data_IF_059081239390
#
_entry.id   IF_059081239390
#
_cell.length_a   1.000
_cell.length_b   1.000
_cell.length_c   1.000
_cell.angle_alpha   90.00
_cell.angle_beta   90.00
_cell.angle_gamma   90.00
#
_symmetry.space_group_name_H-M   'P 1'
#
loop_
_entity.id
_entity.type
_entity.pdbx_description
1 polymer ?
#
# COMPACT_ATOMS: atom_id res chain seq x y z
N UNK A 1 24.36 6.97 -9.21
CA UNK A 1 23.69 6.65 -10.47
C UNK A 1 22.70 5.88 -10.46
N UNK A 2 21.92 5.49 -8.90
CA UNK A 2 20.82 4.59 -8.68
C UNK A 2 19.54 5.67 -8.48
N UNK A 3 19.39 6.64 -8.66
CA UNK A 3 18.02 7.10 -8.50
C UNK A 3 16.87 7.33 -10.07
N UNK A 4 17.29 7.08 -10.69
CA UNK A 4 16.08 6.57 -11.91
C UNK A 4 15.97 5.41 -12.20
N UNK A 5 15.16 4.70 -11.77
CA UNK A 5 14.70 3.26 -11.45
C UNK A 5 13.50 3.21 -10.98
N UNK A 6 12.74 3.94 -9.97
CA UNK A 6 11.65 3.94 -9.52
C UNK A 6 10.80 5.18 -9.79
N UNK A 7 10.82 5.79 -10.93
CA UNK A 7 9.70 6.78 -11.31
C UNK A 7 8.00 6.19 -12.03
N UNK A 8 8.01 4.85 -11.80
CA UNK A 8 6.77 4.41 -12.16
C UNK A 8 5.70 4.10 -11.39
N UNK A 9 5.82 4.81 -10.37
CA UNK A 9 4.54 4.30 -9.10
C UNK A 9 4.06 5.29 -8.57
N UNK A 10 4.03 6.47 -9.23
CA UNK A 10 3.37 8.00 -8.57
C UNK A 10 3.42 8.60 -10.42
N UNK A 11 2.11 7.67 -10.80
CA UNK A 11 1.34 8.44 -11.79
C UNK A 11 0.46 9.17 -11.69
N UNK A 12 0.78 10.53 -12.07
CA UNK A 12 0.04 11.91 -12.33
C UNK A 12 -1.03 11.28 -13.80
N UNK A 13 -1.48 12.39 -13.89
CA UNK A 13 -2.45 12.41 -15.08
C UNK A 13 -2.03 12.76 -16.51
N UNK A 14 -0.46 13.00 -16.30
CA UNK A 14 0.77 13.34 -17.55
C UNK A 14 1.03 11.75 -17.79
N UNK A 15 1.11 10.57 -17.15
CA UNK A 15 1.54 9.51 -16.78
C UNK A 15 0.64 8.56 -18.03
N UNK A 16 -0.33 9.00 -17.84
CA UNK A 16 -1.86 8.01 -18.94
C UNK A 16 -1.17 8.54 -20.43
N UNK A 17 -0.51 9.64 -20.90
CA UNK A 17 -0.10 9.52 -21.94
C UNK A 17 1.19 8.79 -22.82
N UNK A 18 1.52 8.43 -21.81
CA UNK A 18 2.63 7.33 -21.70
C UNK A 18 2.32 5.97 -22.11
N UNK A 19 1.27 5.46 -21.76
CA UNK A 19 0.47 3.84 -21.88
C UNK A 19 -0.04 4.37 -23.09
N UNK A 20 0.45 5.28 -24.51
CA UNK A 20 -0.42 5.09 -25.59
C UNK A 20 0.84 4.58 -26.73
N UNK A 21 2.23 4.21 -26.00
CA UNK A 21 3.35 3.60 -26.70
C UNK A 21 2.64 2.05 -26.70
N UNK A 22 2.40 1.44 -27.63
CA UNK A 22 2.32 0.42 -27.87
C UNK A 22 3.45 -0.67 -27.71
N UNK A 23 3.13 -1.31 -26.25
CA UNK A 23 3.75 -2.50 -25.61
C UNK A 23 4.61 -3.48 -26.77
N UNK A 24 5.94 -3.69 -26.63
CA UNK A 24 7.08 -3.84 -27.50
C UNK A 24 6.42 -5.25 -27.31
N UNK A 25 7.11 -6.46 -28.38
CA UNK A 25 6.56 -7.33 -28.07
C UNK A 25 7.83 -8.03 -27.09
N UNK A 26 7.17 -8.65 -26.03
CA UNK A 26 8.69 -9.25 -25.11
C UNK A 26 7.92 -10.35 -24.47
N UNK A 27 8.88 -11.03 -23.69
CA UNK A 27 8.23 -11.96 -22.70
C UNK A 27 8.43 -10.95 -21.40
N UNK A 28 7.62 -11.83 -20.58
CA UNK A 28 7.81 -11.12 -19.31
C UNK A 28 7.07 -12.34 -18.29
N UNK A 29 6.77 -12.15 -16.66
CA UNK A 29 6.62 -12.79 -15.76
C UNK A 29 5.29 -12.31 -14.77
N UNK A 30 4.28 -13.41 -14.26
CA UNK A 30 3.03 -12.77 -13.80
C UNK A 30 3.64 -13.45 -12.29
N UNK A 31 3.30 -12.44 -11.28
CA UNK A 31 3.92 -12.65 -9.89
C UNK A 31 3.19 -11.38 -9.01
N UNK A 32 2.42 -11.79 -8.19
CA UNK A 32 1.87 -10.94 -7.53
C UNK A 32 2.97 -10.12 -6.44
N UNK A 33 2.81 -8.87 -6.58
CA UNK A 33 3.73 -8.51 -4.96
C UNK A 33 3.62 -9.21 -3.78
N UNK A 34 2.27 -9.61 -3.19
CA UNK A 34 2.07 -10.43 -2.14
C UNK A 34 3.17 -11.99 -2.11
N UNK A 35 3.19 -12.47 -3.21
CA UNK A 35 3.56 -13.74 -3.41
C UNK A 35 5.36 -13.47 -3.21
N UNK A 36 5.84 -12.36 -3.13
CA UNK A 36 7.61 -12.61 -2.88
C UNK A 36 7.64 -12.89 -1.53
N UNK A 37 8.93 -13.43 -1.56
CA UNK A 37 9.61 -13.59 -0.57
C UNK A 37 9.75 -13.08 1.07
N UNK A 38 9.21 -13.11 2.06
CA UNK A 38 8.82 -11.72 3.23
C UNK A 38 8.71 -13.41 4.52
N UNK A 39 9.87 -12.25 5.58
CA UNK A 39 9.70 -13.36 6.98
C UNK A 39 8.65 -12.95 7.76
N UNK A 40 7.65 -11.63 7.38
CA UNK A 40 6.58 -10.69 7.44
C UNK A 40 4.77 -11.65 6.83
N UNK A 41 4.80 -12.52 6.50
CA UNK A 41 3.70 -13.29 6.13
C UNK A 41 3.54 -12.80 4.93
N UNK A 42 3.83 -11.72 3.86
CA UNK A 42 3.31 -11.25 2.83
C UNK A 42 4.46 -10.81 2.46
N UNK A 43 4.48 -10.75 0.59
CA UNK A 43 5.46 -10.20 -0.24
C UNK A 43 5.60 -8.48 -0.01
N UNK A 44 6.50 -7.94 -0.37
CA UNK A 44 6.56 -6.33 0.14
C UNK A 44 7.08 -5.48 -1.09
N UNK A 45 7.15 -4.92 -1.28
CA UNK A 45 7.93 -3.33 -2.14
C UNK A 45 9.24 -3.51 -1.72
N UNK A 46 9.37 -3.79 -1.04
CA UNK A 46 10.87 -4.18 -0.26
C UNK A 46 12.66 -4.36 -1.39
N UNK A 47 13.43 -5.04 -0.47
CA UNK A 47 14.66 -5.88 -0.97
C UNK A 47 14.23 -7.10 -1.87
N UNK A 48 12.97 -7.75 -2.24
CA UNK A 48 13.21 -8.75 -2.39
C UNK A 48 12.33 -8.39 -4.20
N UNK A 49 11.48 -7.49 -3.92
CA UNK A 49 10.87 -6.79 -5.09
C UNK A 49 11.96 -6.42 -5.60
N UNK A 50 12.92 -5.56 -5.68
CA UNK A 50 14.38 -4.96 -6.35
C UNK A 50 15.09 -6.04 -6.98
N UNK A 51 15.35 -7.10 -5.99
CA UNK A 51 16.41 -8.15 -6.50
C UNK A 51 15.58 -9.28 -7.09
N UNK A 52 13.99 -9.34 -7.60
CA UNK A 52 13.24 -10.00 -8.49
C UNK A 52 13.49 -9.27 -9.94
N UNK A 53 13.11 -7.90 -9.85
CA UNK A 53 13.69 -6.76 -10.33
C UNK A 53 15.09 -7.13 -11.63
N UNK A 54 15.56 -6.79 -10.71
CA UNK A 54 17.52 -7.24 -11.31
C UNK A 54 17.40 -9.15 -11.78
N UNK A 55 16.79 -10.00 -11.03
CA UNK A 55 16.91 -11.44 -11.70
C UNK A 55 15.97 -11.09 -13.09
N UNK A 56 14.74 -10.23 -13.27
CA UNK A 56 14.05 -10.61 -14.34
C UNK A 56 14.70 -9.63 -15.44
N UNK A 57 15.72 -8.66 -15.18
CA UNK A 57 16.61 -8.05 -16.48
C UNK A 57 17.55 -9.12 -16.77
N UNK A 58 18.36 -9.65 -15.61
CA UNK A 58 19.36 -10.61 -16.14
C UNK A 58 18.63 -11.76 -16.99
N UNK A 59 17.12 -12.16 -16.73
CA UNK A 59 16.95 -13.27 -17.62
C UNK A 59 16.66 -12.99 -18.79
N UNK A 60 16.61 -11.67 -18.84
CA UNK A 60 16.16 -10.68 -20.37
C UNK A 60 14.75 -10.82 -20.55
N UNK A 61 13.97 -10.66 -19.47
CA UNK A 61 12.43 -10.49 -19.28
C UNK A 61 12.45 -8.92 -19.70
N UNK A 62 11.38 -8.44 -20.61
CA UNK A 62 10.73 -6.93 -20.54
C UNK A 62 9.56 -6.72 -19.44
N UNK A 63 8.94 -7.31 -18.77
CA UNK A 63 7.99 -7.14 -18.32
C UNK A 63 7.79 -8.08 -16.61
N UNK A 64 7.31 -7.11 -15.57
CA UNK A 64 6.57 -8.15 -14.83
C UNK A 64 5.58 -7.46 -14.58
N UNK A 65 4.45 -8.21 -14.81
CA UNK A 65 3.05 -8.39 -14.61
C UNK A 65 2.38 -8.78 -13.40
N UNK A 66 2.24 -7.83 -12.48
CA UNK A 66 1.43 -7.42 -11.36
C UNK A 66 -0.19 -7.33 -11.03
N UNK A 67 -0.45 -8.24 -9.65
CA UNK A 67 -2.59 -7.73 -9.94
C UNK A 67 -1.87 -6.82 -9.22
N UNK A 68 -3.51 -6.15 -9.03
CA UNK A 68 -3.91 -4.52 -8.65
C UNK A 68 -3.46 -4.35 -7.21
N UNK A 69 -2.47 -3.42 -6.93
CA UNK A 69 -1.74 -3.21 -5.81
C UNK A 69 -2.68 -2.02 -4.71
N UNK A 70 -3.63 -1.91 -4.97
CA UNK A 70 -4.56 -0.98 -3.88
C UNK A 70 -5.32 -2.00 -3.27
N UNK A 71 -5.86 -1.02 -1.92
CA UNK A 71 -5.59 -1.56 -0.80
C UNK A 71 -7.00 -2.74 -0.77
N UNK A 72 -7.07 -3.57 -0.24
CA UNK A 72 -7.91 -5.00 -0.09
C UNK A 72 -8.78 -5.33 0.58
N UNK A 73 -10.35 -5.26 0.40
CA UNK A 73 -11.55 -5.21 1.16
C UNK A 73 -11.44 -6.66 1.61
N UNK A 74 -12.81 -6.95 2.30
CA UNK A 74 -13.18 -8.43 3.02
C UNK A 74 -13.09 -9.21 1.47
N UNK A 75 -12.45 -10.32 2.09
CA UNK A 75 -11.71 -11.25 1.15
C UNK A 75 -10.76 -11.13 0.75
N UNK A 76 -9.94 -10.06 0.57
CA UNK A 76 -8.39 -9.96 0.25
C UNK A 76 -8.23 -10.47 -1.11
N UNK A 77 -9.30 -10.17 -2.00
CA UNK A 77 -9.10 -10.05 -3.49
C UNK A 77 -8.68 -8.68 -3.75
N UNK A 78 -7.22 -8.44 -4.33
CA UNK A 78 -6.57 -7.58 -5.24
C UNK A 78 -7.75 -6.55 -6.32
N UNK A 79 -8.75 -7.43 -6.77
CA UNK A 79 -9.68 -7.05 -7.76
C UNK A 79 -10.93 -6.15 -7.16
N UNK A 80 -10.83 -5.91 -5.65
CA UNK A 80 -12.17 -5.47 -4.81
C UNK A 80 -11.48 -4.52 -3.99
N UNK A 81 -11.06 -3.38 -4.38
CA UNK A 81 -10.20 -2.39 -3.49
C UNK A 81 -11.57 -1.01 -3.53
N UNK A 82 -10.80 -0.70 -2.45
CA UNK A 82 -11.49 0.75 -1.86
C UNK A 82 -11.57 2.17 -2.59
N UNK A 83 -10.03 1.51 -3.36
CA UNK A 83 -9.71 3.14 -4.12
C UNK A 83 -8.96 2.22 -5.61
N UNK A 84 -9.10 3.48 -6.07
CA UNK A 84 -8.45 3.35 -7.24
C UNK A 84 -6.69 3.74 -7.39
N UNK A 85 -6.80 5.08 -6.34
CA UNK A 85 -5.74 5.81 -6.26
C UNK A 85 -4.76 5.08 -5.30
N UNK A 86 -4.98 4.86 -4.36
CA UNK A 86 -3.96 4.24 -2.59
C UNK A 86 -3.55 3.35 -3.03
N UNK A 87 -2.30 3.46 -2.53
CA UNK A 87 -1.38 1.74 -2.57
C UNK A 87 -1.70 0.75 -1.53
N UNK A 88 -1.77 -0.49 -1.48
CA UNK A 88 -2.05 -0.87 -0.34
C UNK A 88 -1.31 -1.20 0.87
N UNK A 89 -1.58 -1.01 1.94
CA UNK A 89 -0.35 -0.53 3.27
C UNK A 89 0.44 -1.91 3.32
N UNK A 90 -0.41 -3.23 2.89
CA UNK A 90 0.20 -4.57 3.36
C UNK A 90 1.80 -4.70 2.44
N UNK A 91 2.20 -3.60 1.74
CA UNK A 91 3.06 -4.02 0.54
C UNK A 91 4.31 -2.95 1.35
N UNK A 92 4.01 -2.02 1.97
CA UNK A 92 4.73 -1.16 3.30
C UNK A 92 5.83 -2.46 3.51
N UNK A 93 7.31 -1.65 3.24
CA UNK A 93 8.20 -2.78 3.69
C UNK A 93 8.91 -2.29 4.89
N UNK A 94 8.68 -3.65 6.13
CA UNK A 94 8.99 -3.56 7.09
C UNK A 94 10.72 -3.15 7.75
N UNK A 95 11.40 -3.86 6.81
CA UNK A 95 12.77 -4.07 7.24
C UNK A 95 13.35 -2.33 6.50
N UNK A 96 12.94 -1.60 5.60
CA UNK A 96 12.99 -0.31 5.28
C UNK A 96 12.80 0.11 6.90
N UNK A 97 11.23 0.10 7.27
CA UNK A 97 10.75 1.03 8.56
C UNK A 97 12.10 0.92 9.77
N UNK A 98 12.25 -0.82 9.70
CA UNK A 98 13.78 -0.74 10.67
C UNK A 98 14.66 -0.22 9.77
N UNK A 99 15.35 -0.17 9.31
CA UNK A 99 16.44 0.71 8.70
C UNK A 99 16.29 2.12 8.81
N UNK A 100 14.90 2.58 8.57
CA UNK A 100 14.74 4.46 8.87
C UNK A 100 14.96 4.48 10.71
N UNK A 101 15.11 3.59 11.32
CA UNK A 101 14.69 3.78 12.54
C UNK A 101 13.29 3.89 13.33
N UNK A 102 12.19 3.47 12.31
CA UNK A 102 11.17 3.95 12.46
C UNK A 102 10.31 2.52 13.78
N UNK A 103 10.85 1.21 13.78
CA UNK A 103 10.62 0.42 14.24
C UNK A 103 11.73 -0.70 14.95
N UNK A 104 11.64 -1.62 15.75
CA UNK A 104 13.09 -2.13 16.17
C UNK A 104 12.47 -3.62 15.52
N UNK A 105 13.78 -4.25 15.16
CA UNK A 105 13.43 -5.37 14.92
C UNK A 105 12.78 -6.60 15.65
N UNK A 106 12.99 -6.30 17.19
CA UNK A 106 12.46 -7.11 17.76
C UNK A 106 11.03 -7.25 18.47
N UNK A 107 10.61 -5.61 17.59
CA UNK A 107 9.06 -5.50 17.85
C UNK A 107 8.16 -6.17 16.78
N UNK A 108 8.99 -6.99 15.78
CA UNK A 108 8.44 -7.00 14.17
C UNK A 108 8.68 -8.32 14.55
N UNK A 109 9.67 -8.95 15.06
CA UNK A 109 9.79 -10.58 15.32
C UNK A 109 9.03 -10.95 16.65
N UNK A 110 8.58 -10.23 17.51
CA UNK A 110 7.44 -10.60 18.19
C UNK A 110 6.62 -10.79 17.94
N UNK A 111 5.90 -10.55 16.51
CA UNK A 111 4.41 -11.12 15.69
C UNK A 111 5.18 -12.70 14.87
N UNK A 112 4.00 -13.69 15.35
CA UNK A 112 3.83 -14.45 14.56
C UNK A 112 3.22 -14.22 13.14
N UNK A 113 3.68 -14.16 12.33
CA UNK A 113 3.18 -13.47 11.00
C UNK A 113 2.33 -14.75 9.97
N UNK A 114 2.46 -15.90 10.38
CA UNK A 114 2.06 -16.70 9.60
C UNK A 114 2.28 -17.95 9.81
N UNK A 115 1.38 -19.81 9.45
CA UNK A 115 1.74 -20.87 10.65
C UNK A 115 2.96 -21.70 9.17
N UNK A 116 2.76 -21.07 8.18
CA UNK A 116 3.59 -21.52 7.04
C UNK A 116 4.36 -20.50 5.90
N UNK A 117 5.39 -20.63 5.62
CA UNK A 117 5.80 -19.57 4.14
C UNK A 117 4.82 -19.81 3.29
N UNK A 118 4.26 -21.22 2.93
CA UNK A 118 3.47 -21.46 1.33
C UNK A 118 1.75 -20.01 1.82
N UNK A 119 1.44 -19.89 2.53
CA UNK A 119 0.05 -19.16 3.00
C UNK A 119 0.08 -17.94 3.48
N UNK A 120 -0.53 -17.04 2.89
CA UNK A 120 -0.72 -15.42 3.36
C UNK A 120 -2.19 -15.95 4.58
N UNK A 121 -1.62 -16.26 5.92
CA UNK A 121 -2.62 -15.62 6.65
C UNK A 121 -3.06 -14.07 6.86
N UNK A 122 -4.49 -13.78 6.06
CA UNK A 122 -4.46 -12.14 5.65
C UNK A 122 -5.22 -11.73 7.20
N UNK A 123 -6.18 -12.87 7.97
CA UNK A 123 -6.76 -11.99 9.02
C UNK A 123 -5.37 -11.77 10.15
N UNK A 124 -4.61 -12.26 10.45
CA UNK A 124 -2.82 -12.33 11.41
C UNK A 124 -2.54 -11.29 10.39
N UNK A 125 -2.31 -10.77 9.28
CA UNK A 125 -1.89 -9.48 8.40
C UNK A 125 -2.35 -8.28 9.02
N UNK A 126 -3.89 -8.60 8.61
CA UNK A 126 -4.83 -7.10 8.64
C UNK A 126 -4.68 -6.88 10.29
N UNK A 127 -4.10 -7.18 11.41
CA UNK A 127 -4.35 -7.25 12.79
C UNK A 127 -2.75 -6.76 13.17
N UNK A 128 -2.10 -7.74 12.91
CA UNK A 128 -0.59 -7.38 13.49
C UNK A 128 -0.05 -6.23 12.45
N UNK A 129 -0.09 -6.19 11.24
CA UNK A 129 0.54 -5.41 10.32
C UNK A 129 0.44 -3.81 10.79
N UNK A 130 -0.83 -3.71 10.72
CA UNK A 130 -1.67 -2.13 11.16
C UNK A 130 -0.79 -1.71 12.59
N UNK A 131 -0.71 -2.40 13.26
CA UNK A 131 -0.21 -2.56 14.89
C UNK A 131 1.05 -2.07 14.44
N UNK A 132 2.06 -2.41 14.24
CA UNK A 132 3.02 -2.23 13.18
C UNK A 132 3.41 -0.83 12.94
N UNK A 133 2.50 -0.78 11.84
CA UNK A 133 2.86 0.65 10.62
C UNK A 133 1.95 2.06 11.64
N UNK A 134 1.36 1.51 12.93
CA UNK A 134 1.04 2.58 13.77
C UNK A 134 2.01 3.17 14.72
N UNK A 135 2.46 2.21 15.07
CA UNK A 135 3.70 2.57 15.62
C UNK A 135 5.14 3.06 15.21
N UNK A 136 5.37 2.71 14.03
CA UNK A 136 6.36 3.75 12.70
C UNK A 136 5.86 5.27 12.53
N UNK A 137 4.36 4.99 12.19
CA UNK A 137 3.59 6.29 12.09
C UNK A 137 4.00 7.45 12.89
N UNK A 138 3.93 6.50 14.34
CA UNK A 138 3.84 7.60 15.39
C UNK A 138 5.23 8.21 15.83
N UNK A 139 5.90 7.45 15.34
CA UNK A 139 8.09 7.70 15.53
C UNK A 139 7.84 9.04 15.13
N UNK A 140 7.25 8.79 13.29
CA UNK A 140 7.94 9.52 12.04
C UNK A 140 8.09 11.09 12.24
N UNK A 141 8.69 11.18 11.79
CA UNK A 141 8.68 13.21 11.58
C UNK A 141 8.29 13.44 10.20
N UNK A 142 7.50 12.42 9.26
CA UNK A 142 6.60 12.72 8.24
C UNK A 142 6.32 14.30 7.91
N UNK A 143 5.17 14.70 8.70
CA UNK A 143 5.02 15.91 8.38
C UNK A 143 5.57 17.25 8.07
N UNK A 144 6.78 17.11 7.79
CA UNK A 144 7.68 18.53 7.83
C UNK A 144 8.72 18.04 6.58
N UNK A 145 8.61 16.65 6.10
CA UNK A 145 9.36 16.33 4.88
C UNK A 145 8.31 17.18 3.38
N UNK A 146 9.65 17.73 2.77
CA UNK A 146 9.27 17.85 1.52
C UNK A 146 8.71 16.47 0.71
N UNK A 147 8.92 15.30 1.15
CA UNK A 147 8.42 14.21 0.24
C UNK A 147 7.09 13.85 0.54
N UNK A 148 6.38 14.51 1.57
CA UNK A 148 5.22 14.06 2.35
C UNK A 148 4.56 15.28 2.01
N UNK A 149 4.59 16.86 1.94
CA UNK A 149 3.90 17.72 1.45
C UNK A 149 4.21 17.96 -0.20
N UNK A 150 5.16 17.39 -0.92
CA UNK A 150 4.93 17.22 -2.22
C UNK A 150 3.62 16.46 -2.65
N UNK A 151 3.72 14.71 -1.71
CA UNK A 151 3.08 13.77 -2.12
C UNK A 151 1.25 14.10 -1.59
N UNK A 152 1.25 14.83 -0.69
CA UNK A 152 -0.29 15.62 -0.13
C UNK A 152 -0.60 16.70 -1.69
N UNK A 153 0.33 17.27 -1.97
CA UNK A 153 -0.19 18.29 -2.66
C UNK A 153 -0.53 17.86 -4.03
N UNK A 154 0.34 16.95 -4.71
CA UNK A 154 -0.01 16.30 -5.62
C UNK A 154 -1.40 15.34 -5.91
N UNK A 155 -1.55 15.07 -4.86
CA UNK A 155 -2.88 14.17 -4.51
C UNK A 155 -3.96 14.43 -3.76
N UNK A 156 -3.86 15.91 -3.46
CA UNK A 156 -4.79 16.63 -3.38
C UNK A 156 -6.48 16.49 -3.44
N UNK A 157 -6.52 15.82 -4.92
CA UNK A 157 -7.76 15.78 -5.41
C UNK A 157 -8.84 14.45 -4.93
N UNK A 158 -7.88 13.34 -4.17
CA UNK A 158 -8.73 12.01 -3.35
C UNK A 158 -8.09 11.88 -1.79
N UNK A 159 -7.06 12.39 -1.88
CA UNK A 159 -6.39 11.60 -0.33
C UNK A 159 -7.25 12.09 0.40
N UNK A 160 -7.80 13.41 0.74
CA UNK A 160 -8.36 13.98 1.70
C UNK A 160 -9.79 12.96 2.46
N UNK A 161 -10.61 13.02 1.12
CA UNK A 161 -11.89 12.00 1.18
C UNK A 161 -11.83 10.77 1.31
N UNK A 162 -10.53 9.90 0.61
CA UNK A 162 -10.19 8.68 0.82
C UNK A 162 -9.47 9.01 2.78
N UNK A 163 -8.85 9.44 3.34
CA UNK A 163 -8.54 9.29 4.69
C UNK A 163 -9.61 9.70 5.34
N UNK A 164 -10.57 10.35 5.07
CA UNK A 164 -12.17 10.53 5.61
C UNK A 164 -12.65 9.57 5.74
N UNK A 165 -13.07 8.77 4.47
CA UNK A 165 -13.54 7.54 4.61
C UNK A 165 -12.88 6.02 5.03
N UNK A 166 -11.64 6.09 5.24
CA UNK A 166 -11.05 5.30 6.15
C UNK A 166 -11.06 5.50 7.40
N UNK A 167 -11.24 6.74 8.04
CA UNK A 167 -11.13 6.81 9.16
C UNK A 167 -12.82 7.10 9.81
N UNK A 168 -13.77 7.05 9.15
CA UNK A 168 -15.24 6.39 9.17
C UNK A 168 -15.59 5.01 9.45
N UNK A 169 -14.61 5.11 8.10
CA UNK A 169 -14.84 3.29 8.18
C UNK A 169 -14.31 2.51 9.33
N UNK A 170 -13.12 2.70 9.80
CA UNK A 170 -12.59 2.24 11.08
C UNK A 170 -13.60 2.56 12.46
N UNK A 171 -13.84 3.74 12.18
CA UNK A 171 -15.11 3.96 14.02
C UNK A 171 -16.42 3.09 13.40
N UNK A 172 -16.90 2.66 12.27
CA UNK A 172 -18.12 1.81 11.98
C UNK A 172 -17.62 0.43 12.15
N UNK A 173 -16.29 -0.09 12.82
CA UNK A 173 -16.50 -1.33 12.93
C UNK A 173 -16.28 -1.91 11.83
N UNK A 174 -15.46 -1.41 10.16
CA UNK A 174 -15.38 -1.61 9.35
C UNK A 174 -16.47 -2.05 8.50
N UNK A 175 -17.71 -1.89 8.67
CA UNK A 175 -18.79 -2.11 7.72
C UNK A 175 -18.81 -1.25 6.86
N UNK A 176 -19.83 -2.11 5.93
CA UNK A 176 -19.65 -1.33 4.41
C UNK A 176 -20.74 0.50 4.41
N UNK A 177 -20.47 1.00 3.83
CA UNK A 177 -20.79 2.74 3.41
C UNK A 177 -22.58 2.39 3.81
N UNK A 178 -23.15 2.06 3.12
CA UNK A 178 -24.88 1.76 3.41
C UNK A 178 -25.06 1.35 4.58
N UNK A 179 -24.59 0.76 5.57
CA UNK A 179 -25.11 0.42 7.05
C UNK A 179 -24.84 2.15 7.76
N UNK A 180 -23.66 2.95 7.39
CA UNK A 180 -23.98 4.10 8.37
C UNK A 180 -24.96 4.59 8.23
N UNK A 181 -25.01 5.72 8.96
CA UNK A 181 -25.57 6.87 9.26
C UNK A 181 -26.01 7.69 8.24
N UNK A 182 -27.26 7.73 7.91
CA UNK A 182 -27.86 8.83 6.88
C UNK A 182 -27.02 10.43 6.85
N UNK A 183 -26.84 11.17 7.81
CA UNK A 183 -25.35 12.05 8.00
C UNK A 183 -24.55 12.12 7.00
N UNK A 184 -23.55 10.67 7.64
CA UNK A 184 -22.58 10.53 7.53
C UNK A 184 -22.20 9.91 5.24
N UNK A 185 -23.31 9.55 5.15
CA UNK A 185 -23.68 8.97 3.95
C UNK A 185 -24.15 9.88 3.41
N UNK A 186 -24.66 11.13 3.75
CA UNK A 186 -25.05 12.16 3.01
C UNK A 186 -23.87 13.57 3.01
N UNK A 187 -23.02 13.11 3.85
CA UNK A 187 -21.83 13.56 3.40
C UNK A 187 -21.84 14.90 4.38
N UNK A 188 -22.78 15.01 5.55
CA UNK A 188 -23.42 16.43 5.72
C UNK A 188 -22.31 17.40 6.73
N UNK A 189 -22.25 18.40 6.51
CA UNK A 189 -20.94 19.29 7.05
C UNK A 189 -20.59 18.91 8.36
N UNK A 190 -21.64 18.90 9.34
CA UNK A 190 -21.29 18.80 10.96
C UNK A 190 -21.07 17.21 11.15
N UNK A 191 -21.19 16.78 10.30
CA UNK A 191 -21.28 14.99 10.25
C UNK A 191 -20.06 14.55 10.16
N UNK A 192 -19.32 15.24 9.01
CA UNK A 192 -17.88 15.29 8.53
C UNK A 192 -17.12 16.10 9.59
N UNK A 193 -17.35 16.71 10.15
CA UNK A 193 -16.76 17.41 10.70
C UNK A 193 -16.07 16.89 12.25
N UNK A 194 -16.79 16.50 12.95
CA UNK A 194 -16.47 15.14 13.80
C UNK A 194 -15.29 14.14 13.50
N UNK A 195 -15.04 13.65 12.20
CA UNK A 195 -14.02 12.94 11.53
C UNK A 195 -12.84 14.01 11.02
N UNK A 196 -12.81 14.83 11.19
CA UNK A 196 -11.65 15.91 10.80
C UNK A 196 -10.83 16.63 11.62
N UNK A 197 -11.13 16.37 12.59
CA UNK A 197 -10.32 16.76 13.88
C UNK A 197 -9.49 15.77 14.83
#
# INVERSE_FOLDING_TARGET
GSANKIQAITGTVQEVSYMSKALERGAGILLPISSLPSPYGIGTMGRDAYDFVDMLKRAGQKYWQVLPIGPTSFGDSPYQSFSAFAGNPYFIDLDTLIAEGLIKKEEVESYKWADSDDEIDYARIYRQRFEVLRKAFGRSEHKDSRDYVDFIEENEQWIDDYALYMAIKADHNNREWLAWEPAIKKRKPEAMAAYRE
#
